data_IF_417813175494
#
_entry.id   IF_417813175494
#
_cell.length_a   1.000
_cell.length_b   1.000
_cell.length_c   1.000
_cell.angle_alpha   90.00
_cell.angle_beta   90.00
_cell.angle_gamma   90.00
#
_symmetry.space_group_name_H-M   'P 1'
#
loop_
_entity.id
_entity.type
_entity.pdbx_description
1 polymer ?
#
# COMPACT_ATOMS: atom_id res chain seq x y z
N UNK A 1 6.61 37.70 28.67
CA UNK A 1 6.59 36.60 29.48
C UNK A 1 7.47 35.82 29.47
N UNK A 2 8.81 34.90 28.23
CA UNK A 2 9.47 34.26 28.60
C UNK A 2 10.70 34.48 29.58
N UNK A 3 10.76 35.92 29.51
CA UNK A 3 12.01 36.69 30.44
C UNK A 3 11.16 36.72 31.88
N UNK A 4 9.99 36.66 32.13
CA UNK A 4 9.14 37.13 33.53
C UNK A 4 8.80 35.54 33.70
N UNK A 5 8.51 34.31 32.79
CA UNK A 5 8.47 33.22 33.71
C UNK A 5 10.04 32.31 33.79
N UNK A 6 10.67 32.34 32.81
CA UNK A 6 11.73 32.06 33.01
C UNK A 6 12.80 32.35 34.20
N UNK A 7 12.33 34.11 34.76
CA UNK A 7 13.17 34.31 35.78
C UNK A 7 12.57 33.28 36.66
N UNK A 8 11.28 33.21 37.47
CA UNK A 8 10.36 32.87 38.60
C UNK A 8 10.76 31.37 38.60
N UNK A 9 11.00 30.84 37.65
CA UNK A 9 11.55 29.05 37.37
C UNK A 9 12.76 28.97 37.81
N UNK A 10 13.57 30.20 37.70
CA UNK A 10 14.91 30.48 38.04
C UNK A 10 15.24 30.72 39.35
N UNK A 11 14.07 31.70 39.96
CA UNK A 11 14.70 31.69 41.34
C UNK A 11 14.47 30.51 42.08
N UNK A 12 13.33 29.54 42.04
CA UNK A 12 12.47 28.49 42.69
C UNK A 12 13.99 27.35 42.11
N UNK A 13 14.75 27.00 41.02
CA UNK A 13 14.79 25.69 40.48
C UNK A 13 16.29 26.06 40.43
N UNK A 14 17.27 26.70 40.17
CA UNK A 14 18.82 27.72 40.38
C UNK A 14 19.63 27.23 41.09
N UNK A 15 19.17 26.67 42.54
CA UNK A 15 19.93 26.30 43.40
C UNK A 15 19.64 24.58 43.76
N UNK A 16 18.84 24.64 42.48
CA UNK A 16 18.70 22.55 42.25
C UNK A 16 19.46 22.27 41.10
N UNK A 17 20.36 22.97 40.50
CA UNK A 17 21.39 22.76 39.22
C UNK A 17 20.40 22.85 38.10
N UNK A 18 19.00 23.69 38.12
CA UNK A 18 18.61 23.88 36.44
C UNK A 18 19.04 25.59 36.52
N UNK A 19 19.51 25.14 34.80
CA UNK A 19 20.33 26.45 34.06
C UNK A 19 19.37 26.56 32.66
N UNK A 20 19.59 27.61 32.00
CA UNK A 20 18.81 28.47 30.90
C UNK A 20 19.98 28.07 29.70
N UNK A 21 19.65 26.95 29.01
CA UNK A 21 20.09 26.58 27.36
C UNK A 21 19.60 27.35 26.73
N UNK A 22 18.90 28.23 25.86
CA UNK A 22 18.47 28.91 24.53
C UNK A 22 18.70 27.89 23.08
N UNK A 23 20.02 27.47 23.40
CA UNK A 23 20.58 27.04 22.08
C UNK A 23 20.26 25.13 22.15
N UNK A 24 20.11 24.82 23.37
CA UNK A 24 20.32 22.82 23.71
C UNK A 24 19.38 22.91 24.35
N UNK A 25 18.46 23.31 24.78
CA UNK A 25 17.83 22.81 26.31
C UNK A 25 17.49 21.28 25.66
N UNK A 26 17.43 20.73 27.20
CA UNK A 26 17.47 19.29 27.62
C UNK A 26 15.52 19.12 27.62
N UNK A 27 14.91 20.29 27.71
CA UNK A 27 13.27 20.21 28.36
C UNK A 27 13.18 21.84 27.62
N UNK A 28 11.95 21.64 27.22
CA UNK A 28 11.55 22.98 26.63
C UNK A 28 10.55 23.31 27.36
N UNK A 29 9.70 23.87 27.73
CA UNK A 29 8.52 24.66 28.28
C UNK A 29 8.20 25.37 27.25
N UNK A 30 6.65 25.12 26.48
CA UNK A 30 6.30 26.14 25.45
C UNK A 30 5.01 26.54 26.70
N UNK A 31 4.47 27.91 25.83
CA UNK A 31 3.30 28.84 26.64
C UNK A 31 2.39 29.28 25.46
N UNK A 32 1.12 28.77 25.12
CA UNK A 32 0.75 29.16 24.64
C UNK A 32 -0.53 30.06 25.15
N UNK A 33 -0.84 31.55 24.69
CA UNK A 33 -1.39 32.15 24.77
C UNK A 33 -2.31 32.66 24.34
N UNK A 34 -4.08 31.96 24.37
CA UNK A 34 -5.14 32.38 23.69
C UNK A 34 -5.64 33.41 24.09
N UNK A 35 -7.07 34.07 23.50
CA UNK A 35 -7.71 34.71 23.69
C UNK A 35 -8.58 34.05 25.04
N UNK A 36 -9.05 32.88 25.13
CA UNK A 36 -9.59 32.48 26.13
C UNK A 36 -9.08 31.55 27.09
N UNK A 37 -7.65 31.34 27.15
CA UNK A 37 -6.93 30.06 27.98
C UNK A 37 -5.38 30.06 27.54
N UNK A 38 -4.73 30.16 28.72
CA UNK A 38 -3.48 29.91 28.71
C UNK A 38 -3.16 28.52 28.59
N UNK A 39 -2.55 27.74 27.92
CA UNK A 39 -2.16 26.55 28.00
C UNK A 39 -0.42 26.31 27.42
N UNK A 40 0.02 25.37 29.16
CA UNK A 40 1.50 25.49 29.16
C UNK A 40 1.70 23.85 28.80
N UNK A 41 2.77 23.96 28.16
CA UNK A 41 3.27 22.20 28.18
C UNK A 41 4.26 22.32 27.76
N UNK A 42 5.09 20.38 27.53
CA UNK A 42 5.97 20.45 27.06
C UNK A 42 6.34 19.46 26.36
N UNK A 43 7.20 19.20 26.06
CA UNK A 43 7.44 17.80 24.88
C UNK A 43 6.49 17.83 23.79
N UNK A 44 6.56 18.40 23.04
CA UNK A 44 5.65 18.38 21.46
C UNK A 44 6.22 17.26 20.79
N UNK A 45 5.28 16.24 20.67
CA UNK A 45 5.27 14.66 20.05
C UNK A 45 4.97 15.24 18.74
N UNK A 46 5.34 15.29 17.57
CA UNK A 46 5.61 15.03 16.12
C UNK A 46 4.81 13.39 15.80
N UNK A 47 3.51 14.07 15.64
CA UNK A 47 2.66 13.02 14.76
C UNK A 47 3.51 12.60 13.50
N UNK A 48 2.49 11.80 13.10
CA UNK A 48 2.93 11.14 11.66
C UNK A 48 3.27 12.48 9.93
N UNK A 49 2.20 13.44 10.84
CA UNK A 49 2.33 14.25 9.24
C UNK A 49 1.27 14.18 8.57
N UNK A 50 1.16 14.49 7.42
CA UNK A 50 0.09 14.08 6.18
C UNK A 50 -1.14 15.26 6.07
N UNK A 51 -2.57 14.82 5.43
CA UNK A 51 -2.97 15.12 5.25
C UNK A 51 -4.47 14.31 6.20
N UNK A 52 -5.98 14.66 6.30
CA UNK A 52 -6.66 14.54 7.04
C UNK A 52 -7.22 13.13 5.69
N UNK A 53 -7.39 12.33 6.66
CA UNK A 53 -8.13 10.87 5.50
C UNK A 53 -9.24 11.40 4.65
N UNK A 54 -9.54 11.49 3.65
CA UNK A 54 -10.68 11.52 3.05
C UNK A 54 -10.64 12.92 2.32
N UNK A 55 -9.63 13.51 3.02
CA UNK A 55 -9.87 15.22 1.95
C UNK A 55 -9.28 15.09 0.55
N UNK A 56 -8.31 13.92 0.04
CA UNK A 56 -7.98 13.91 -1.32
C UNK A 56 -8.47 12.55 -2.02
N UNK A 57 -10.03 12.14 -1.82
CA UNK A 57 -10.76 10.92 -2.55
C UNK A 57 -10.29 9.92 -2.32
N UNK A 58 -10.94 8.90 -3.04
CA UNK A 58 -10.65 7.27 -2.82
C UNK A 58 -10.21 6.43 -3.61
N UNK A 59 -8.64 5.57 -3.45
CA UNK A 59 -8.05 5.16 -4.48
C UNK A 59 -8.22 3.26 -3.93
N UNK A 60 -8.03 2.52 -4.68
CA UNK A 60 -8.03 1.36 -4.59
C UNK A 60 -6.66 0.55 -4.60
N UNK A 61 -5.98 -0.01 -3.49
CA UNK A 61 -4.57 -0.49 -3.60
C UNK A 61 -4.76 -1.68 -4.03
N UNK A 62 -3.45 -2.35 -4.85
CA UNK A 62 -3.48 -3.68 -5.34
C UNK A 62 -2.71 -3.85 -3.93
N UNK A 63 -2.89 -4.34 -3.09
CA UNK A 63 -2.53 -5.07 -1.93
C UNK A 63 -1.98 -6.38 -1.63
N UNK A 64 -1.03 -6.87 -1.83
CA UNK A 64 -0.18 -8.28 -1.72
C UNK A 64 0.31 -8.45 -0.51
N UNK A 65 1.18 -10.17 -0.05
CA UNK A 65 1.72 -10.71 1.30
C UNK A 65 2.87 -9.60 1.01
N UNK A 66 3.55 -8.90 0.42
CA UNK A 66 4.66 -8.48 0.56
C UNK A 66 5.04 -6.97 1.29
N UNK A 67 5.92 -7.13 1.15
CA UNK A 67 6.55 -6.05 2.13
C UNK A 67 6.22 -4.40 1.10
N UNK A 68 6.23 -4.41 -0.17
CA UNK A 68 6.04 -3.10 -1.09
C UNK A 68 4.41 -2.47 -0.72
N UNK A 69 3.98 -3.36 -1.22
CA UNK A 69 2.53 -2.77 -1.48
C UNK A 69 1.80 -2.22 -0.31
N UNK A 70 2.07 -2.66 0.89
CA UNK A 70 1.55 -2.36 2.36
C UNK A 70 1.94 -0.88 3.01
N UNK A 71 3.50 -0.45 2.27
CA UNK A 71 4.30 0.89 2.07
C UNK A 71 3.45 2.02 1.48
N UNK A 72 3.78 1.60 0.05
CA UNK A 72 2.62 1.95 -0.78
C UNK A 72 0.98 2.83 -0.62
N UNK A 73 0.83 1.79 -0.20
CA UNK A 73 -1.07 1.99 0.63
C UNK A 73 -0.89 3.01 1.59
N UNK A 74 -0.13 2.82 2.81
CA UNK A 74 0.21 4.09 3.90
C UNK A 74 0.59 5.62 3.22
N UNK A 75 1.65 5.26 2.25
CA UNK A 75 1.66 6.74 1.93
C UNK A 75 0.63 7.16 0.95
N UNK A 76 -0.51 7.02 -0.02
CA UNK A 76 -1.38 7.68 0.07
C UNK A 76 -2.51 7.62 1.10
N UNK A 77 -2.41 7.09 2.14
CA UNK A 77 -3.39 7.16 3.18
C UNK A 77 -2.82 8.57 3.92
N UNK A 78 -1.28 9.16 3.65
CA UNK A 78 -0.82 9.92 4.46
C UNK A 78 -0.88 11.34 3.79
N UNK A 79 -1.25 11.07 2.08
CA UNK A 79 -1.54 12.21 1.15
C UNK A 79 -3.23 12.28 1.29
N UNK A 80 -4.02 11.99 2.58
CA UNK A 80 -5.26 12.02 2.38
C UNK A 80 -6.36 11.20 1.73
N UNK A 81 -5.95 10.51 1.35
CA UNK A 81 -6.71 9.50 0.78
C UNK A 81 -7.01 8.38 1.37
N UNK A 82 -8.75 8.05 1.27
CA UNK A 82 -8.82 6.85 2.24
C UNK A 82 -8.50 5.64 0.97
N UNK A 83 -7.71 4.69 1.17
CA UNK A 83 -7.72 3.61 0.76
C UNK A 83 -8.25 2.12 1.13
N UNK A 84 -9.06 1.54 0.06
CA UNK A 84 -9.34 0.19 -0.08
C UNK A 84 -8.39 -0.68 -0.64
N UNK A 85 -8.27 -1.75 -0.16
CA UNK A 85 -7.41 -2.91 -1.02
C UNK A 85 -8.12 -4.23 -1.83
N UNK A 86 -7.36 -4.24 -2.75
CA UNK A 86 -7.95 -5.71 -3.41
C UNK A 86 -6.78 -6.11 -3.57
N UNK A 87 -6.87 -7.51 -3.41
CA UNK A 87 -6.33 -8.80 -3.28
C UNK A 87 -6.72 -10.11 -4.00
N UNK A 88 -5.71 -10.41 -5.00
CA UNK A 88 -6.11 -11.74 -5.89
C UNK A 88 -5.35 -12.96 -5.48
N UNK A 89 -6.51 -13.54 -5.17
CA UNK A 89 -6.44 -14.95 -3.92
C UNK A 89 -6.57 -15.58 -4.65
N UNK A 90 -5.71 -17.24 -4.18
CA UNK A 90 -5.23 -18.32 -5.50
C UNK A 90 -5.04 -19.26 -3.83
N UNK A 91 -6.26 -18.94 -2.86
CA UNK A 91 -6.43 -20.44 -1.96
C UNK A 91 -6.00 -21.64 -2.62
N UNK A 92 -7.01 -22.18 -3.44
CA UNK A 92 -6.92 -23.24 -4.50
C UNK A 92 -5.50 -23.48 -4.25
N UNK A 93 -4.56 -23.23 -4.78
CA UNK A 93 -3.18 -23.63 -5.12
C UNK A 93 -2.21 -23.65 -3.56
N UNK A 94 -2.10 -22.24 -2.91
CA UNK A 94 -1.38 -22.11 -1.90
C UNK A 94 -1.98 -21.72 -0.71
N UNK A 95 -3.23 -22.54 -0.35
CA UNK A 95 -3.48 -22.17 0.99
C UNK A 95 -3.87 -21.16 1.55
N UNK A 96 -4.35 -21.16 2.82
CA UNK A 96 -5.32 -19.71 3.23
C UNK A 96 -4.35 -19.01 3.78
N UNK A 97 -2.76 -19.19 3.64
CA UNK A 97 -1.66 -18.66 4.23
C UNK A 97 -1.45 -16.88 3.48
N UNK A 98 -1.73 -16.88 2.59
CA UNK A 98 -1.43 -15.87 1.54
C UNK A 98 -2.73 -15.04 2.18
N UNK A 99 -4.16 -15.37 2.15
CA UNK A 99 -5.34 -14.44 2.57
C UNK A 99 -5.07 -14.14 4.31
N UNK A 100 -4.72 -14.88 5.15
CA UNK A 100 -5.08 -14.53 6.43
C UNK A 100 -3.69 -13.61 6.10
N UNK A 101 -2.30 -13.57 6.15
CA UNK A 101 -1.47 -12.43 6.01
C UNK A 101 -1.93 -11.37 4.91
N UNK A 102 -2.95 -10.90 4.34
CA UNK A 102 -3.07 -9.95 3.50
C UNK A 102 -4.60 -8.96 4.64
N UNK A 103 -5.41 -10.43 4.82
CA UNK A 103 -5.95 -9.62 6.01
C UNK A 103 -5.14 -9.09 7.06
N UNK A 104 -4.39 -9.35 7.53
CA UNK A 104 -3.66 -8.86 8.93
C UNK A 104 -3.08 -7.81 8.49
N UNK A 105 -2.27 -7.51 7.46
CA UNK A 105 -1.87 -6.23 6.52
C UNK A 105 -2.89 -5.04 6.72
N UNK A 106 -3.91 -5.47 5.82
CA UNK A 106 -5.10 -4.98 5.74
C UNK A 106 -5.55 -3.52 6.98
N UNK A 107 -5.65 -5.24 7.80
CA UNK A 107 -6.18 -4.17 9.52
C UNK A 107 -5.00 -3.51 10.12
N UNK A 108 -3.77 -4.00 10.04
CA UNK A 108 -2.44 -3.22 10.51
C UNK A 108 -2.86 -1.61 9.58
N UNK A 109 -2.84 -1.56 8.34
CA UNK A 109 -3.23 -0.35 7.55
C UNK A 109 -4.60 0.53 8.14
N UNK A 110 -5.64 -0.35 8.55
CA UNK A 110 -6.48 0.63 8.83
C UNK A 110 -6.71 1.67 10.23
N UNK A 111 -5.76 0.84 11.33
CA UNK A 111 -5.20 1.81 12.22
C UNK A 111 -5.12 3.15 12.22
N UNK A 112 -4.73 3.38 10.15
CA UNK A 112 -4.45 4.66 10.29
C UNK A 112 -5.51 5.81 9.14
N UNK A 113 -6.32 5.20 9.30
CA UNK A 113 -7.56 5.80 8.02
C UNK A 113 -8.92 5.54 8.65
N UNK A 114 -9.15 4.27 9.39
CA UNK A 114 -10.61 3.81 9.75
C UNK A 114 -10.80 3.64 8.33
N UNK A 115 -12.43 2.60 8.17
CA UNK A 115 -13.35 2.54 7.34
C UNK A 115 -12.88 1.91 5.73
N UNK A 116 -11.75 1.40 6.07
CA UNK A 116 -10.99 0.60 5.00
C UNK A 116 -11.86 -0.87 4.65
N UNK A 117 -11.51 -0.89 3.44
CA UNK A 117 -12.45 -2.66 2.80
C UNK A 117 -11.67 -3.18 2.36
N UNK A 118 -11.64 -4.50 2.16
CA UNK A 118 -10.67 -5.30 1.56
C UNK A 118 -11.67 -6.00 0.49
N UNK A 119 -11.25 -6.35 -0.49
CA UNK A 119 -11.92 -6.82 -1.70
C UNK A 119 -10.99 -7.98 -2.02
N UNK A 120 -11.49 -9.51 -2.21
CA UNK A 120 -11.07 -10.28 -2.03
C UNK A 120 -11.68 -11.37 -3.46
N UNK A 121 -10.52 -11.19 -4.42
CA UNK A 121 -10.51 -11.76 -5.87
C UNK A 121 -10.85 -13.23 -5.73
N UNK A 122 -11.18 -14.26 -6.29
CA UNK A 122 -10.40 -14.73 -6.82
C UNK A 122 -9.70 -15.29 -8.22
N UNK A 123 -8.68 -15.38 -8.55
CA UNK A 123 -7.76 -15.38 -9.66
C UNK A 123 -7.32 -16.66 -10.02
N UNK A 124 -7.62 -17.98 -9.43
CA UNK A 124 -7.25 -18.92 -9.87
C UNK A 124 -7.34 -19.53 -11.35
N UNK A 125 -8.81 -19.15 -11.62
CA UNK A 125 -9.29 -19.49 -13.14
C UNK A 125 -8.62 -18.99 -13.92
N UNK A 126 -8.11 -17.14 -13.90
CA UNK A 126 -7.59 -16.78 -14.82
C UNK A 126 -6.61 -17.06 -14.77
N UNK A 127 -5.47 -17.38 -13.48
CA UNK A 127 -4.47 -18.56 -14.15
C UNK A 127 -4.16 -19.40 -14.72
N UNK A 128 -4.92 -20.36 -14.42
CA UNK A 128 -4.72 -21.53 -15.35
C UNK A 128 -5.02 -20.98 -16.57
N UNK A 129 -5.94 -20.57 -17.37
CA UNK A 129 -6.54 -20.30 -18.45
C UNK A 129 -5.10 -19.03 -19.18
N UNK A 130 -3.96 -18.10 -18.24
CA UNK A 130 -3.45 -17.99 -18.98
C UNK A 130 -1.62 -19.02 -18.97
N UNK A 131 -1.56 -19.73 -18.40
CA UNK A 131 -1.08 -20.72 -18.28
C UNK A 131 -1.10 -21.86 -18.92
N UNK A 132 -2.28 -21.74 -19.57
CA UNK A 132 -2.69 -23.43 -20.62
C UNK A 132 -2.62 -23.07 -21.89
N UNK A 133 -3.25 -21.23 -22.21
CA UNK A 133 -2.90 -20.70 -23.11
C UNK A 133 -2.01 -20.05 -23.76
N UNK A 134 -1.27 -19.29 -22.99
CA UNK A 134 -0.66 -18.32 -23.48
C UNK A 134 1.42 -18.65 -23.18
N UNK A 135 1.55 -17.63 -24.07
CA UNK A 135 3.02 -17.80 -24.01
C UNK A 135 3.88 -17.55 -22.52
N UNK A 136 4.75 -18.83 -22.12
CA UNK A 136 5.03 -18.71 -20.69
C UNK A 136 5.94 -17.71 -20.14
N UNK A 137 6.70 -16.69 -21.12
CA UNK A 137 7.81 -15.65 -20.95
C UNK A 137 6.38 -14.67 -20.91
N UNK A 138 5.68 -14.38 -20.96
CA UNK A 138 4.59 -13.44 -20.99
C UNK A 138 3.17 -13.56 -19.60
N UNK A 139 3.55 -14.98 -18.53
CA UNK A 139 2.86 -15.04 -17.98
C UNK A 139 2.45 -14.35 -16.95
N UNK A 140 3.84 -13.34 -16.10
CA UNK A 140 3.86 -12.25 -15.45
C UNK A 140 2.84 -11.28 -15.75
N UNK A 141 3.44 -10.76 -16.75
CA UNK A 141 2.59 -9.48 -17.44
C UNK A 141 1.06 -9.47 -17.75
N UNK A 142 0.97 -10.63 -18.22
CA UNK A 142 -0.55 -10.85 -18.47
C UNK A 142 -1.41 -11.04 -17.11
N UNK A 143 -0.62 -11.92 -16.31
CA UNK A 143 -1.31 -11.85 -15.11
C UNK A 143 -1.88 -10.57 -14.49
N UNK A 144 -0.67 -9.34 -14.56
CA UNK A 144 -1.03 -8.14 -14.20
C UNK A 144 -1.48 -7.31 -14.83
N UNK A 145 -2.10 -7.67 -16.27
CA UNK A 145 -2.72 -6.61 -17.24
C UNK A 145 -4.18 -7.11 -16.49
N UNK A 146 -4.62 -8.61 -15.98
CA UNK A 146 -5.97 -9.04 -15.93
C UNK A 146 -6.03 -8.12 -14.25
N UNK A 147 -5.22 -8.76 -13.50
CA UNK A 147 -5.20 -7.67 -12.22
C UNK A 147 -5.84 -6.28 -11.94
N UNK A 148 -5.04 -5.49 -13.11
CA UNK A 148 -5.25 -4.04 -13.62
C UNK A 148 -6.76 -4.22 -13.75
N UNK A 149 -7.22 -4.93 -15.06
CA UNK A 149 -8.72 -5.08 -15.54
C UNK A 149 -10.04 -4.68 -14.47
N UNK A 150 -9.12 -6.19 -13.81
CA UNK A 150 -10.34 -6.18 -12.57
C UNK A 150 -10.42 -5.05 -11.82
N UNK A 151 -8.93 -4.85 -10.77
CA UNK A 151 -9.49 -3.62 -10.00
C UNK A 151 -9.51 -2.06 -10.61
N UNK A 152 -9.25 -2.00 -12.05
CA UNK A 152 -10.12 -0.81 -12.76
C UNK A 152 -11.98 -0.86 -12.34
N UNK A 153 -12.34 -1.60 -13.47
CA UNK A 153 -13.47 -2.50 -12.88
C UNK A 153 -13.92 -2.06 -11.90
N UNK A 154 -13.58 -2.65 -10.33
CA UNK A 154 -14.08 -2.55 -9.30
C UNK A 154 -14.03 -0.93 -8.73
N UNK A 155 -12.75 -0.42 -8.91
CA UNK A 155 -12.56 0.72 -8.85
C UNK A 155 -13.96 2.15 -9.92
N UNK A 156 -14.51 1.63 -10.79
CA UNK A 156 -15.06 2.67 -11.50
C UNK A 156 -16.81 1.78 -10.99
N UNK A 157 -17.00 1.00 -10.57
CA UNK A 157 -18.40 0.49 -9.16
C UNK A 157 -18.18 1.16 -8.20
N UNK A 158 -17.34 1.47 -7.68
CA UNK A 158 -16.74 1.58 -6.45
C UNK A 158 -16.89 3.51 -6.48
N UNK A 159 -16.61 4.31 -7.53
CA UNK A 159 -16.87 5.60 -7.32
C UNK A 159 -15.43 5.79 -7.29
N UNK A 160 -13.99 4.96 -7.30
CA UNK A 160 -12.24 5.42 -6.46
C UNK A 160 -11.60 6.23 -7.86
N UNK A 161 -11.34 7.13 -7.36
CA UNK A 161 -10.53 7.45 -8.80
C UNK A 161 -9.10 7.52 -9.18
N UNK A 162 -8.71 6.10 -8.71
CA UNK A 162 -7.34 5.83 -8.89
C UNK A 162 -6.70 4.43 -8.44
N UNK A 163 -5.80 3.68 -8.83
CA UNK A 163 -5.55 2.31 -8.34
C UNK A 163 -3.93 3.32 -7.65
N UNK A 164 -3.44 2.15 -6.67
CA UNK A 164 -1.99 2.04 -6.35
C UNK A 164 -1.77 1.18 -5.81
N UNK A 165 -0.48 0.63 -6.33
CA UNK A 165 0.62 -0.70 -6.80
C UNK A 165 1.96 -0.09 -5.72
N UNK A 166 2.55 -1.59 -4.98
CA UNK A 166 4.06 -1.49 -4.85
C UNK A 166 5.30 -1.38 -5.12
N UNK A 167 4.47 -1.63 -6.59
CA UNK A 167 5.73 -1.72 -7.65
C UNK A 167 7.10 -0.72 -8.20
N UNK A 168 8.02 -1.00 -8.29
CA UNK A 168 9.47 0.15 -7.93
C UNK A 168 10.52 -0.26 -9.21
N UNK A 169 10.70 0.60 -9.92
CA UNK A 169 11.03 0.20 -11.08
C UNK A 169 13.01 -0.22 -11.21
N UNK A 170 12.95 -1.45 -11.95
CA UNK A 170 14.06 -2.54 -11.57
C UNK A 170 13.93 -3.37 -10.63
N UNK A 171 13.51 -3.35 -9.99
CA UNK A 171 13.12 -4.34 -8.41
C UNK A 171 13.27 -5.82 -9.02
N UNK A 172 12.55 -5.90 -9.82
CA UNK A 172 12.02 -7.33 -10.28
C UNK A 172 12.16 -7.35 -11.73
N UNK A 173 11.81 -8.34 -12.78
CA UNK A 173 11.73 -8.57 -14.45
C UNK A 173 10.50 -8.02 -14.90
N UNK A 174 9.63 -8.17 -14.10
CA UNK A 174 8.37 -7.71 -14.49
C UNK A 174 8.31 -5.66 -14.21
N UNK A 175 8.96 -5.17 -13.90
CA UNK A 175 8.99 -4.04 -13.54
C UNK A 175 10.19 -3.22 -13.99
N UNK A 176 9.98 -4.09 -15.32
CA UNK A 176 10.92 -2.77 -15.96
C UNK A 176 10.07 -1.46 -16.87
N UNK A 177 10.84 -0.50 -17.33
CA UNK A 177 9.92 0.41 -17.49
C UNK A 177 8.83 -0.29 -19.11
N UNK A 178 9.53 -1.16 -19.49
CA UNK A 178 8.79 -2.03 -20.73
C UNK A 178 7.47 -2.10 -20.06
N UNK A 179 7.67 -3.36 -19.37
CA UNK A 179 6.58 -3.48 -18.44
C UNK A 179 5.55 -3.08 -18.08
N UNK A 180 5.75 -2.19 -17.35
CA UNK A 180 5.35 -0.74 -16.70
C UNK A 180 4.39 -0.41 -17.79
N UNK A 181 4.85 0.07 -18.57
CA UNK A 181 4.40 1.07 -19.22
C UNK A 181 2.92 -0.38 -20.21
N UNK A 182 3.64 -1.66 -20.08
CA UNK A 182 2.59 -2.62 -20.77
C UNK A 182 1.32 -2.94 -20.21
N UNK A 183 1.60 -3.22 -18.78
CA UNK A 183 0.45 -3.34 -17.66
C UNK A 183 -0.33 -2.25 -17.92
N UNK A 184 0.03 -0.84 -17.43
CA UNK A 184 -0.43 -0.06 -17.32
C UNK A 184 -1.43 0.42 -18.91
N UNK A 185 -1.17 0.42 -19.84
CA UNK A 185 -1.96 0.58 -20.94
C UNK A 185 -3.32 0.06 -21.18
N UNK A 186 -3.80 -0.81 -20.74
CA UNK A 186 -4.97 -1.42 -20.66
C UNK A 186 -5.89 -1.12 -20.05
N UNK A 187 -5.51 0.13 -19.14
CA UNK A 187 -7.19 0.58 -18.28
C UNK A 187 -6.47 2.21 -18.33
N UNK A 188 -7.67 3.27 -18.70
CA UNK A 188 -7.98 4.81 -18.53
C UNK A 188 -7.26 5.40 -17.47
N UNK A 189 -7.46 4.47 -16.13
CA UNK A 189 -7.59 5.22 -15.09
C UNK A 189 -6.25 5.07 -14.13
N UNK A 190 -5.89 6.37 -13.53
CA UNK A 190 -4.36 6.88 -13.00
C UNK A 190 -4.43 5.69 -12.05
N UNK A 191 -2.73 5.48 -11.96
CA UNK A 191 -1.84 4.52 -11.34
C UNK A 191 -0.85 5.12 -10.67
N UNK A 192 -1.14 5.24 -9.25
CA UNK A 192 0.11 5.99 -8.78
C UNK A 192 0.73 4.76 -7.97
N UNK A 193 2.13 5.20 -7.97
CA UNK A 193 3.22 4.34 -7.76
C UNK A 193 4.19 5.04 -6.79
N UNK A 194 3.70 5.07 -5.63
CA UNK A 194 4.68 5.85 -4.64
C UNK A 194 6.09 5.80 -4.71
N UNK A 195 6.50 3.97 -4.86
CA UNK A 195 7.43 3.63 -3.94
C UNK A 195 8.40 3.66 -5.20
N UNK A 196 8.00 4.16 -6.76
CA UNK A 196 8.92 3.66 -8.36
C UNK A 196 10.03 4.12 -8.33
N UNK A 197 10.93 5.47 -7.35
CA UNK A 197 11.94 5.42 -7.10
C UNK A 197 12.50 5.19 -5.91
N UNK A 198 12.11 4.57 -5.09
CA UNK A 198 12.83 4.14 -4.13
C UNK A 198 13.50 2.73 -4.24
N UNK A 199 14.63 2.97 -3.29
CA UNK A 199 15.20 1.57 -2.74
C UNK A 199 14.63 0.82 -1.89
N UNK A 200 14.96 -0.75 -1.66
CA UNK A 200 14.62 -1.66 -0.70
C UNK A 200 14.80 -1.51 0.40
N UNK A 201 15.79 -0.55 1.20
CA UNK A 201 16.55 -0.05 2.42
C UNK A 201 14.97 0.44 3.09
N UNK A 202 14.69 1.54 1.91
CA UNK A 202 13.68 2.73 2.61
C UNK A 202 12.65 1.99 3.02
N UNK A 203 11.94 1.19 1.45
CA UNK A 203 10.39 0.80 2.04
C UNK A 203 11.02 -0.32 3.38
N UNK A 204 11.80 -0.95 3.44
CA UNK A 204 11.74 -1.83 4.73
C UNK A 204 11.56 -1.03 5.67
N UNK A 205 12.78 0.42 5.43
CA UNK A 205 12.53 1.01 7.16
C UNK A 205 11.01 1.56 7.37
N UNK A 206 10.38 1.98 6.13
CA UNK A 206 8.90 2.07 6.32
C UNK A 206 7.98 1.03 6.99
N UNK A 207 7.88 0.08 6.20
CA UNK A 207 7.37 -1.44 6.87
C UNK A 207 7.87 -1.07 8.07
N UNK A 208 8.62 -0.99 8.52
CA UNK A 208 9.30 -1.55 10.03
C UNK A 208 8.26 -0.22 10.79
N UNK A 209 7.84 0.66 10.88
CA UNK A 209 7.24 2.65 11.33
C UNK A 209 6.31 2.24 11.01
N UNK A 210 5.54 1.62 10.13
CA UNK A 210 4.47 1.22 10.25
C UNK A 210 3.84 -0.20 10.75
N UNK A 211 4.42 -1.07 11.36
CA UNK A 211 3.77 -2.10 11.92
C UNK A 211 3.50 -3.50 10.85
N UNK A 212 4.03 -3.34 8.85
CA UNK A 212 3.86 -4.34 8.62
C UNK A 212 4.77 -5.43 7.91
N UNK A 213 6.18 -4.99 8.70
CA UNK A 213 7.29 -5.71 8.30
C UNK A 213 7.31 -7.22 8.96
N UNK A 214 7.00 -7.38 9.99
CA UNK A 214 7.04 -8.65 10.34
C UNK A 214 6.04 -9.33 9.74
N UNK A 215 4.75 -9.21 9.90
CA UNK A 215 3.91 -10.07 9.23
C UNK A 215 3.90 -10.37 7.31
N UNK A 216 4.46 -9.23 6.24
CA UNK A 216 4.88 -9.63 5.02
C UNK A 216 5.82 -10.88 5.43
N UNK A 217 7.22 -10.48 5.77
CA UNK A 217 8.17 -11.43 6.00
C UNK A 217 7.66 -13.07 6.37
N UNK A 218 6.61 -13.22 6.79
CA UNK A 218 6.13 -14.43 7.08
C UNK A 218 6.27 -15.82 6.27
N UNK A 219 6.70 -16.76 6.44
CA UNK A 219 7.50 -17.91 5.51
C UNK A 219 5.65 -18.00 4.93
N UNK A 220 5.62 -18.12 3.33
CA UNK A 220 4.28 -18.99 2.41
C UNK A 220 4.73 -19.61 1.89
N UNK A 221 3.85 -20.75 1.47
CA UNK A 221 3.90 -21.17 0.34
C UNK A 221 4.27 -20.74 -0.49
N UNK A 222 5.34 -20.87 -1.29
CA UNK A 222 5.89 -20.30 -2.35
C UNK A 222 5.14 -20.51 -3.70
N UNK A 223 4.14 -19.38 -4.39
CA UNK A 223 3.89 -19.33 -5.74
C UNK A 223 4.99 -19.98 -6.82
N UNK A 224 6.15 -20.01 -6.43
CA UNK A 224 7.09 -20.21 -7.32
C UNK A 224 7.55 -21.23 -8.30
N UNK A 225 6.35 -22.33 -7.68
CA UNK A 225 6.73 -23.43 -8.71
C UNK A 225 5.77 -24.15 -9.97
N UNK A 226 4.03 -23.25 -9.60
CA UNK A 226 3.36 -23.80 -10.34
C UNK A 226 3.10 -22.88 -11.83
N UNK A 227 3.36 -21.47 -10.98
CA UNK A 227 2.26 -20.36 -11.98
C UNK A 227 3.60 -19.62 -12.32
N UNK A 228 4.71 -19.07 -11.97
CA UNK A 228 5.75 -18.89 -12.25
C UNK A 228 7.10 -19.26 -13.90
N UNK A 229 7.05 -18.49 -14.96
CA UNK A 229 8.26 -18.92 -15.94
C UNK A 229 9.49 -19.30 -15.55
N UNK A 230 9.99 -20.01 -15.80
CA UNK A 230 11.72 -19.91 -15.78
C UNK A 230 12.33 -18.82 -16.71
N UNK A 231 12.08 -18.55 -17.05
CA UNK A 231 12.28 -17.13 -17.76
C UNK A 231 11.55 -16.06 -18.08
N UNK A 232 11.16 -15.21 -17.10
CA UNK A 232 10.18 -13.88 -17.34
C UNK A 232 11.03 -13.15 -18.46
N UNK A 233 10.28 -12.25 -19.19
CA UNK A 233 10.55 -11.41 -20.01
C UNK A 233 10.65 -10.19 -19.55
N UNK A 234 12.04 -9.47 -19.60
CA UNK A 234 12.12 -8.35 -19.17
C UNK A 234 11.61 -6.96 -19.66
N UNK A 235 11.20 -7.22 -21.36
CA UNK A 235 10.87 -6.19 -22.30
C UNK A 235 9.78 -7.04 -23.19
N UNK A 236 8.46 -7.36 -22.78
CA UNK A 236 7.60 -7.54 -23.31
C UNK A 236 6.71 -6.60 -24.22
N UNK A 237 6.93 -6.90 -25.60
CA UNK A 237 5.89 -5.87 -26.56
C UNK A 237 4.71 -6.33 -26.32
N UNK A 238 3.54 -5.19 -26.45
CA UNK A 238 2.10 -5.22 -26.69
C UNK A 238 1.32 -6.22 -27.49
N UNK A 239 2.53 -5.91 -29.01
CA UNK A 239 1.63 -7.05 -29.68
C UNK A 239 1.53 -8.23 -29.55
N UNK A 240 2.30 -9.13 -28.72
CA UNK A 240 3.05 -10.17 -28.68
C UNK A 240 1.24 -10.40 -27.39
N UNK A 241 1.63 -9.76 -25.68
CA UNK A 241 0.42 -9.79 -25.17
C UNK A 241 -1.24 -9.71 -25.36
N UNK A 242 -0.71 -9.10 -27.14
CA UNK A 242 -2.27 -8.83 -27.26
C UNK A 242 -2.91 -10.30 -28.16
N UNK A 243 -1.11 -10.29 -28.63
CA UNK A 243 -2.46 -11.85 -29.29
C UNK A 243 -2.29 -13.39 -28.20
N UNK A 244 -1.68 -13.13 -27.16
CA UNK A 244 -1.82 -14.13 -26.16
C UNK A 244 -3.47 -14.00 -25.53
N UNK A 245 -3.46 -12.56 -24.99
CA UNK A 245 -5.04 -11.94 -24.96
C UNK A 245 -6.05 -12.64 -25.35
N UNK A 246 -5.91 -13.10 -27.18
CA UNK A 246 -7.17 -13.75 -27.52
C UNK A 246 -7.36 -14.86 -27.67
N UNK A 247 -6.29 -15.98 -27.09
CA UNK A 247 -6.19 -17.50 -26.86
C UNK A 247 -6.89 -18.11 -25.64
N UNK A 248 -7.69 -17.10 -24.93
CA UNK A 248 -8.75 -17.08 -23.84
C UNK A 248 -9.68 -16.27 -23.87
N UNK A 249 -10.66 -17.00 -23.46
CA UNK A 249 -12.17 -15.58 -23.09
C UNK A 249 -11.95 -14.80 -21.52
N UNK A 250 -11.34 -13.64 -21.68
CA UNK A 250 -10.88 -13.46 -20.77
C UNK A 250 -11.81 -12.19 -19.57
N UNK A 251 -12.63 -12.15 -20.96
CA UNK A 251 -13.88 -10.97 -20.67
C UNK A 251 -14.76 -11.31 -19.55
N UNK A 252 -15.04 -12.73 -19.94
CA UNK A 252 -16.02 -13.82 -19.39
C UNK A 252 -15.39 -14.04 -17.63
N UNK A 253 -14.36 -14.63 -17.86
CA UNK A 253 -13.34 -14.85 -16.41
C UNK A 253 -12.75 -13.78 -15.66
N UNK A 254 -13.09 -12.02 -16.52
CA UNK A 254 -13.35 -11.07 -15.30
C UNK A 254 -14.71 -10.93 -14.56
N UNK A 255 -15.64 -11.16 -15.48
CA UNK A 255 -17.13 -10.81 -14.95
C UNK A 255 -17.32 -12.09 -13.99
N UNK A 256 -16.98 -13.12 -14.29
CA UNK A 256 -17.38 -14.20 -13.30
C UNK A 256 -16.21 -13.85 -11.66
N UNK A 257 -15.14 -13.27 -11.85
CA UNK A 257 -14.19 -12.90 -10.72
C UNK A 257 -14.59 -11.97 -10.10
N UNK A 258 -15.27 -11.01 -10.78
CA UNK A 258 -16.60 -9.99 -9.76
C UNK A 258 -17.46 -10.12 -9.35
N UNK A 259 -18.18 -11.18 -9.79
CA UNK A 259 -19.70 -11.65 -9.47
C UNK A 259 -18.94 -12.56 -7.87
N UNK A 260 -18.04 -12.97 -8.03
CA UNK A 260 -17.56 -13.95 -6.41
C UNK A 260 -16.56 -13.04 -5.47
N UNK A 261 -16.59 -11.54 -5.32
CA UNK A 261 -15.37 -10.86 -4.88
C UNK A 261 -16.07 -10.76 -3.56
N UNK A 262 -15.18 -11.01 -2.63
CA UNK A 262 -15.72 -11.54 -0.71
C UNK A 262 -15.23 -9.46 -0.76
N UNK A 263 -16.08 -9.32 0.20
CA UNK A 263 -16.17 -7.70 0.63
C UNK A 263 -15.30 -8.35 2.38
N UNK A 264 -14.94 -7.76 2.92
CA UNK A 264 -14.60 -7.31 4.39
C UNK A 264 -14.13 -6.31 4.59
N UNK A 265 -15.54 -5.64 5.92
CA UNK A 265 -15.01 -4.13 6.15
C UNK A 265 -13.70 -4.35 7.47
N UNK A 266 -12.79 -3.48 7.16
CA UNK A 266 -12.00 -3.52 7.91
C UNK A 266 -12.12 -3.08 9.89
N UNK A 267 -12.98 -2.52 9.66
CA UNK A 267 -13.49 -2.30 10.77
C UNK A 267 -14.16 -3.18 11.76
N UNK A 268 -14.68 -4.20 11.54
CA UNK A 268 -15.17 -5.11 11.91
C UNK A 268 -14.18 -6.13 12.03
N UNK A 269 -12.86 -6.08 12.25
CA UNK A 269 -11.59 -7.01 12.44
C UNK A 269 -10.76 -6.81 13.95
N UNK A 270 -11.54 -6.22 14.35
CA UNK A 270 -11.32 -5.76 16.03
C UNK A 270 -11.90 -6.97 16.90
#
# INVERSE_FOLDING_TARGET
VDFEVGSRIMEVLSGKGLSVDINRAEFILEIEIGPQETIVFDNRVPGLGGLPVGSSGQVLSLLSGGIDSPVSTFKLINRGCRVHGIFFDNRTFLGRGGYDKVVRLAHTLNRFQGGGKLYIVPFQNIQVAIRDHCTDSNRIVLYRRMMYRIAHALAELKGYQGLTTGESVGQVASQTLQNLMAVSCVIPMSVFRPLIGMNKQEIIIQAKQIGTYDISIEPQPDCCSVFMPDQPNTRCKLKYLEADEKLYAWEDLMASALDSVETISLDDLD
#
